data_IF_512013166136
#
_entry.id   IF_512013166136
#
_cell.length_a   1.000
_cell.length_b   1.000
_cell.length_c   1.000
_cell.angle_alpha   90.00
_cell.angle_beta   90.00
_cell.angle_gamma   90.00
#
_symmetry.space_group_name_H-M   'P 1'
#
loop_
_entity.id
_entity.type
_entity.pdbx_description
1 polymer ?
#
# COMPACT_ATOMS: atom_id res chain seq x y z
N UNK A 1 28.33 0.65 12.91
CA UNK A 1 28.42 0.68 12.06
C UNK A 1 27.59 -1.02 11.65
N UNK A 2 27.75 -1.77 13.08
CA UNK A 2 26.53 -2.96 12.71
C UNK A 2 25.05 -2.72 12.24
N UNK A 3 24.96 -1.68 13.75
CA UNK A 3 23.17 -1.63 12.43
C UNK A 3 23.17 -1.22 11.45
N UNK A 4 23.89 -0.68 10.17
CA UNK A 4 23.33 -0.31 9.57
C UNK A 4 23.87 -1.03 7.87
N UNK A 5 24.50 -2.14 8.31
CA UNK A 5 25.07 -3.42 7.72
C UNK A 5 26.46 -2.84 6.88
N UNK A 6 27.57 -2.59 7.54
CA UNK A 6 28.59 -1.18 6.76
C UNK A 6 29.78 -1.81 7.32
N UNK A 7 29.67 -2.57 8.30
CA UNK A 7 31.01 -3.06 8.96
C UNK A 7 32.20 -3.36 8.05
N UNK A 8 31.72 -4.18 7.18
CA UNK A 8 32.64 -4.81 6.00
C UNK A 8 33.52 -3.55 5.49
N UNK A 9 33.06 -2.42 5.29
CA UNK A 9 33.26 -1.02 4.51
C UNK A 9 33.86 -0.45 5.62
N UNK A 10 34.63 -0.60 6.39
CA UNK A 10 34.91 0.77 7.52
C UNK A 10 36.05 1.39 7.22
N UNK A 11 36.98 0.52 6.05
CA UNK A 11 38.06 1.27 5.53
C UNK A 11 37.97 1.68 4.55
N UNK A 12 37.20 1.75 3.93
CA UNK A 12 36.91 2.27 2.42
C UNK A 12 36.47 3.88 2.07
N UNK A 13 36.94 4.34 1.52
CA UNK A 13 36.60 6.05 1.02
C UNK A 13 35.32 5.65 0.83
N UNK A 14 34.36 6.96 1.38
CA UNK A 14 32.72 7.05 0.78
C UNK A 14 32.82 7.13 -0.94
N UNK A 15 33.45 7.85 -1.65
CA UNK A 15 33.30 7.66 -3.06
C UNK A 15 33.71 6.81 -3.89
N UNK A 16 33.97 5.66 -2.90
CA UNK A 16 34.00 4.11 -3.39
C UNK A 16 32.88 3.26 -3.35
N UNK A 17 32.05 3.60 -2.34
CA UNK A 17 30.82 3.16 -1.79
C UNK A 17 29.62 3.26 -2.99
N UNK A 18 28.62 2.25 -2.96
CA UNK A 18 27.68 1.88 -4.11
C UNK A 18 26.51 3.01 -3.55
N UNK A 19 25.34 3.22 -4.32
CA UNK A 19 24.55 4.19 -4.13
C UNK A 19 23.83 3.26 -2.94
N UNK A 20 23.36 2.01 -2.83
CA UNK A 20 22.90 1.90 -1.47
C UNK A 20 23.57 1.98 0.11
N UNK A 21 25.04 1.83 -0.17
CA UNK A 21 25.89 1.50 1.39
C UNK A 21 25.93 3.16 1.45
N UNK A 22 26.54 4.34 0.35
CA UNK A 22 25.99 5.34 0.57
C UNK A 22 24.82 6.29 1.38
N UNK A 23 23.57 5.90 0.97
CA UNK A 23 22.29 5.76 1.61
C UNK A 23 22.22 5.27 3.22
N UNK A 24 22.55 4.08 3.09
CA UNK A 24 22.95 3.53 4.81
C UNK A 24 24.08 4.20 5.42
N UNK A 25 25.04 4.78 4.95
CA UNK A 25 25.65 5.48 5.66
C UNK A 25 25.14 6.88 5.91
N UNK A 26 24.44 7.50 5.00
CA UNK A 26 23.80 8.94 5.04
C UNK A 26 22.76 8.67 6.93
N UNK A 27 22.18 7.50 6.27
CA UNK A 27 20.99 7.25 7.87
C UNK A 27 21.47 7.05 8.79
N UNK A 28 23.18 6.31 9.08
CA UNK A 28 24.18 6.18 10.18
C UNK A 28 24.33 7.37 10.58
N UNK A 29 25.20 8.58 9.71
CA UNK A 29 25.52 9.76 9.83
C UNK A 29 24.11 10.48 10.47
N UNK A 30 22.87 10.46 9.97
CA UNK A 30 21.63 11.27 10.88
C UNK A 30 21.44 10.46 12.49
N UNK A 31 21.65 9.13 12.05
CA UNK A 31 21.21 8.65 13.57
C UNK A 31 22.18 8.95 14.47
N UNK A 32 23.28 9.64 13.78
CA UNK A 32 24.71 9.51 15.14
C UNK A 32 24.64 10.18 16.66
N UNK A 33 24.57 10.05 17.57
CA UNK A 33 24.28 10.80 18.82
C UNK A 33 22.66 10.18 19.60
N UNK A 34 22.71 9.64 19.12
CA UNK A 34 21.20 9.30 19.44
C UNK A 34 19.53 10.39 19.32
N UNK A 35 19.69 11.10 18.44
CA UNK A 35 19.06 12.17 18.19
C UNK A 35 17.38 11.99 18.85
N UNK A 36 17.15 12.95 19.27
CA UNK A 36 15.19 12.58 19.72
C UNK A 36 14.57 12.42 18.48
N UNK A 37 14.93 13.23 16.88
CA UNK A 37 13.86 13.20 15.94
C UNK A 37 15.06 13.17 14.78
N UNK A 38 14.70 12.31 13.85
CA UNK A 38 15.27 12.38 12.37
C UNK A 38 14.22 12.59 11.55
N UNK A 39 14.59 13.20 10.19
CA UNK A 39 14.18 13.17 9.04
C UNK A 39 14.80 13.17 7.95
N UNK A 40 14.22 12.01 7.12
CA UNK A 40 14.49 10.38 5.68
C UNK A 40 13.99 11.44 4.43
N UNK A 41 14.28 11.81 3.75
CA UNK A 41 13.92 12.30 2.83
C UNK A 41 14.15 11.32 1.56
N UNK A 42 12.41 10.53 1.08
CA UNK A 42 12.82 9.26 -0.05
C UNK A 42 14.49 8.26 0.72
N UNK A 43 14.21 8.01 1.55
CA UNK A 43 15.46 6.82 2.13
C UNK A 43 15.59 5.60 1.00
N UNK A 44 15.02 5.09 0.52
CA UNK A 44 14.61 4.16 -0.55
C UNK A 44 14.98 4.51 -1.98
N UNK A 45 14.45 5.65 -2.24
CA UNK A 45 14.09 5.47 -3.56
C UNK A 45 15.32 5.32 -4.39
N UNK A 46 15.47 4.32 -5.57
CA UNK A 46 16.21 4.08 -6.56
C UNK A 46 16.76 2.99 -6.13
N UNK A 47 16.84 2.06 -4.83
CA UNK A 47 17.54 1.24 -4.42
C UNK A 47 16.86 -0.08 -4.99
N UNK A 48 17.24 -1.11 -5.18
CA UNK A 48 16.72 -2.41 -5.13
C UNK A 48 16.54 -3.37 -4.56
N UNK A 49 15.41 -4.56 -4.37
CA UNK A 49 14.20 -4.65 -2.82
C UNK A 49 14.58 -5.40 -2.16
N UNK A 50 16.17 -5.54 -2.25
CA UNK A 50 17.44 -6.35 -1.08
C UNK A 50 17.54 -5.31 -0.26
N UNK A 51 18.32 -4.17 -0.39
CA UNK A 51 18.80 -2.70 -0.03
C UNK A 51 17.56 -2.27 0.60
N UNK A 52 16.23 -2.10 -0.19
CA UNK A 52 15.04 -1.22 0.35
C UNK A 52 14.84 -2.14 1.89
N UNK A 53 14.89 -3.43 2.07
CA UNK A 53 14.31 -4.18 3.39
C UNK A 53 15.31 -3.66 3.91
N UNK A 54 16.68 -3.93 3.84
CA UNK A 54 17.67 -3.34 5.10
C UNK A 54 17.53 -2.19 5.30
N UNK A 55 17.24 -1.40 4.62
CA UNK A 55 16.91 0.08 4.99
C UNK A 55 15.44 0.25 5.81
N UNK A 56 14.84 -0.44 5.80
CA UNK A 56 13.15 -0.35 6.49
C UNK A 56 13.66 -1.45 7.96
N UNK A 57 14.52 -1.81 7.62
CA UNK A 57 14.81 -2.90 9.39
C UNK A 57 15.55 -1.68 10.12
N UNK A 58 16.57 -1.29 9.84
CA UNK A 58 17.44 0.08 10.03
C UNK A 58 16.52 1.23 10.40
N UNK A 59 15.36 1.56 9.85
CA UNK A 59 14.28 2.56 10.14
C UNK A 59 13.46 1.74 11.32
N UNK A 60 12.80 0.79 11.60
CA UNK A 60 12.46 0.07 12.24
C UNK A 60 13.04 -0.14 13.16
N UNK A 61 14.25 -0.44 13.38
CA UNK A 61 15.39 -0.28 15.14
C UNK A 61 15.31 0.97 15.36
N UNK A 62 15.59 1.73 14.54
CA UNK A 62 15.76 3.17 14.92
C UNK A 62 14.49 3.81 15.90
N UNK A 63 13.26 3.55 15.35
CA UNK A 63 12.18 4.09 15.66
C UNK A 63 11.58 3.47 17.28
N UNK A 64 12.74 2.66 17.40
CA UNK A 64 12.13 2.08 19.53
C UNK A 64 12.66 3.31 19.66
N UNK A 65 13.47 4.18 19.65
CA UNK A 65 14.41 5.24 20.21
C UNK A 65 14.54 6.70 19.98
N UNK A 66 14.13 6.95 18.74
CA UNK A 66 14.35 8.09 17.81
C UNK A 66 12.96 8.69 16.93
N UNK A 67 12.19 9.45 17.30
CA UNK A 67 11.00 9.51 16.24
C UNK A 67 11.51 10.00 14.71
N UNK A 68 10.89 9.01 13.77
CA UNK A 68 11.16 9.29 12.41
C UNK A 68 10.47 9.84 11.82
N UNK A 69 10.61 11.11 11.00
CA UNK A 69 9.62 11.81 9.81
C UNK A 69 10.25 11.03 8.52
N UNK A 70 9.66 10.56 7.87
CA UNK A 70 10.45 10.29 6.36
C UNK A 70 9.69 10.69 5.36
N UNK A 71 9.91 11.41 4.03
CA UNK A 71 9.03 11.48 2.65
C UNK A 71 8.85 10.10 1.80
N UNK A 72 7.95 9.84 1.36
CA UNK A 72 7.85 8.26 0.28
C UNK A 72 7.23 8.80 -0.54
N UNK A 73 7.03 8.48 -1.67
CA UNK A 73 6.11 8.32 -2.86
C UNK A 73 5.64 6.84 -2.88
N UNK A 74 6.27 6.01 -2.34
CA UNK A 74 6.31 4.44 -2.24
C UNK A 74 5.29 3.99 -0.85
N UNK A 75 3.66 3.80 -1.35
CA UNK A 75 2.89 3.76 -0.05
C UNK A 75 2.94 2.12 0.25
N UNK A 76 3.31 1.80 -0.32
CA UNK A 76 4.54 -0.35 0.66
C UNK A 76 4.97 0.55 1.24
N UNK A 77 6.16 1.12 1.45
CA UNK A 77 7.23 1.73 2.50
C UNK A 77 5.93 2.24 3.72
N UNK A 78 5.74 3.40 3.14
CA UNK A 78 4.65 4.13 4.29
C UNK A 78 4.12 3.53 5.07
N UNK A 79 3.18 1.90 4.54
CA UNK A 79 2.74 0.90 5.10
C UNK A 79 3.69 0.35 6.10
N UNK A 80 4.33 0.08 5.67
CA UNK A 80 5.50 -0.60 6.47
C UNK A 80 6.41 -0.01 7.37
N UNK A 81 6.71 1.34 6.91
CA UNK A 81 7.26 2.33 8.37
C UNK A 81 6.79 3.30 9.16
N UNK A 82 5.31 3.46 8.97
CA UNK A 82 4.81 4.62 9.42
C UNK A 82 3.37 4.45 10.37
N UNK A 83 3.37 4.40 11.36
CA UNK A 83 2.31 4.32 12.15
C UNK A 83 1.26 5.19 12.24
N UNK A 84 1.93 6.71 11.48
CA UNK A 84 0.62 7.68 11.22
C UNK A 84 1.56 7.86 9.87
N UNK A 85 0.66 8.29 8.71
CA UNK A 85 0.64 8.55 7.29
C UNK A 85 0.14 9.92 7.26
N UNK A 86 0.79 11.23 6.18
CA UNK A 86 0.27 12.29 5.78
C UNK A 86 0.37 12.41 4.60
N UNK A 87 -1.34 12.63 4.02
CA UNK A 87 -1.06 12.66 2.16
C UNK A 87 -1.16 14.04 1.77
N UNK A 88 0.01 14.65 1.27
CA UNK A 88 0.00 16.17 0.92
C UNK A 88 -0.54 15.98 -0.63
N UNK A 89 -1.07 17.22 -0.72
CA UNK A 89 -1.62 17.10 -2.86
C UNK A 89 -1.78 18.78 -2.20
N UNK A 90 -1.07 19.18 -3.61
CA UNK A 90 -0.70 20.42 -3.99
C UNK A 90 -0.47 21.66 -3.32
N UNK A 91 1.06 21.14 -2.70
CA UNK A 91 1.08 21.97 -1.07
C UNK A 91 0.26 21.59 0.25
N UNK A 92 -0.90 21.22 0.29
CA UNK A 92 -1.32 21.24 1.08
C UNK A 92 -1.53 19.67 1.92
N UNK A 93 -1.45 19.68 2.84
CA UNK A 93 -1.87 18.55 3.76
C UNK A 93 -3.09 18.07 3.86
N UNK A 94 -3.20 17.04 2.94
CA UNK A 94 -5.06 16.79 3.02
C UNK A 94 -5.98 15.88 3.75
N UNK A 95 -4.93 14.83 4.84
CA UNK A 95 -5.30 13.98 5.49
C UNK A 95 -4.22 13.39 6.67
N UNK A 96 -4.50 13.08 7.53
CA UNK A 96 -3.02 12.95 8.45
C UNK A 96 -3.81 11.55 9.32
N UNK A 97 -3.81 10.49 9.84
CA UNK A 97 -4.08 9.27 9.76
C UNK A 97 -3.20 7.63 10.48
N UNK A 98 -3.34 6.90 10.69
CA UNK A 98 -2.91 5.33 11.00
C UNK A 98 -3.54 4.98 9.37
N UNK A 99 -2.37 4.21 9.19
CA UNK A 99 -3.02 3.80 7.85
C UNK A 99 -4.17 2.86 7.70
N UNK A 100 -4.27 2.04 8.51
CA UNK A 100 -5.84 1.57 8.38
C UNK A 100 -7.14 2.42 8.74
N UNK A 101 -6.97 3.48 9.30
CA UNK A 101 -7.99 4.20 9.47
C UNK A 101 -8.16 4.63 8.13
N UNK A 102 -6.69 5.41 7.16
CA UNK A 102 -7.38 5.49 6.08
C UNK A 102 -7.55 5.00 4.85
N UNK A 103 -7.47 3.60 5.18
CA UNK A 103 -7.89 2.67 4.06
C UNK A 103 -9.86 2.73 4.71
N UNK A 104 -10.18 3.01 5.83
CA UNK A 104 -11.59 3.11 6.26
C UNK A 104 -12.10 4.34 5.81
N UNK A 105 -11.85 5.56 5.75
CA UNK A 105 -12.08 6.68 5.48
C UNK A 105 -12.33 6.84 3.94
N UNK A 106 -11.29 6.70 3.17
CA UNK A 106 -11.45 6.98 2.15
C UNK A 106 -10.93 5.80 0.93
N UNK A 107 -10.86 4.88 1.34
CA UNK A 107 -11.14 3.28 0.95
C UNK A 107 -12.72 3.27 0.65
N UNK A 108 -12.75 2.13 -0.42
CA UNK A 108 -14.50 1.77 -0.92
C UNK A 108 -14.36 0.66 0.09
N UNK A 109 -13.74 0.06 0.56
CA UNK A 109 -14.20 -0.95 1.69
C UNK A 109 -13.27 -2.47 1.02
N UNK A 110 -13.61 -3.05 -0.08
CA UNK A 110 -13.27 -4.56 -0.26
C UNK A 110 -13.31 -4.29 -1.89
N UNK A 111 -12.93 -4.95 -2.31
CA UNK A 111 -12.59 -5.18 -3.85
C UNK A 111 -12.63 -6.78 -3.83
N UNK A 112 -13.44 -7.63 -5.04
CA UNK A 112 -13.20 -8.70 -5.20
C UNK A 112 -13.08 -8.56 -6.77
N UNK A 113 -12.32 -9.84 -6.69
CA UNK A 113 -12.01 -9.94 -8.55
C UNK A 113 -12.39 -10.98 -8.92
N UNK A 114 -13.04 -11.90 -9.99
CA UNK A 114 -13.56 -13.06 -10.38
C UNK A 114 -12.91 -12.83 -12.00
N UNK A 115 -12.42 -14.10 -12.49
CA UNK A 115 -11.91 -14.90 -13.56
C UNK A 115 -12.84 -15.62 -13.87
N UNK A 116 -13.31 -15.51 -15.51
CA UNK A 116 -14.50 -16.58 -16.12
C UNK A 116 -14.04 -16.80 -17.58
N UNK A 117 -14.55 -18.10 -18.05
CA UNK A 117 -14.97 -17.81 -19.30
C UNK A 117 -14.99 -17.14 -20.04
N UNK A 118 -14.49 -16.63 -21.07
CA UNK A 118 -15.37 -15.35 -21.92
C UNK A 118 -17.02 -15.80 -22.17
N UNK A 119 -17.40 -17.06 -22.57
CA UNK A 119 -18.94 -17.35 -22.62
C UNK A 119 -19.77 -17.19 -21.19
N UNK A 120 -18.57 -17.57 -19.67
CA UNK A 120 -19.27 -17.25 -18.44
C UNK A 120 -19.26 -15.56 -17.90
N UNK A 121 -19.18 -14.74 -18.71
CA UNK A 121 -18.51 -14.08 -17.73
C UNK A 121 -19.27 -12.69 -17.92
N UNK A 122 -20.56 -12.59 -18.50
CA UNK A 122 -22.07 -12.27 -18.16
C UNK A 122 -23.10 -12.95 -16.79
N UNK A 123 -22.74 -14.24 -17.20
CA UNK A 123 -23.27 -15.10 -15.94
C UNK A 123 -22.86 -14.88 -14.75
N UNK A 124 -21.38 -14.49 -14.52
CA UNK A 124 -21.05 -14.58 -13.06
C UNK A 124 -20.76 -13.06 -13.24
N UNK A 125 -20.86 -12.22 -13.73
CA UNK A 125 -21.42 -10.38 -13.13
C UNK A 125 -22.56 -10.51 -12.79
N UNK A 126 -23.73 -11.36 -13.68
CA UNK A 126 -25.17 -11.44 -12.90
C UNK A 126 -25.07 -12.34 -11.41
N UNK A 127 -23.98 -13.06 -11.33
CA UNK A 127 -24.20 -13.84 -9.80
C UNK A 127 -23.57 -13.06 -9.43
N UNK A 128 -22.70 -12.51 -8.96
CA UNK A 128 -21.81 -11.46 -8.21
C UNK A 128 -22.80 -10.15 -7.72
N UNK A 129 -23.15 -9.74 -8.72
CA UNK A 129 -24.46 -8.72 -8.53
C UNK A 129 -25.44 -8.82 -7.71
N UNK A 130 -25.77 -10.05 -7.86
CA UNK A 130 -26.94 -10.38 -7.01
C UNK A 130 -26.68 -11.20 -5.41
N UNK A 131 -24.90 -11.01 -5.23
CA UNK A 131 -24.76 -11.72 -3.95
C UNK A 131 -23.71 -10.74 -3.14
N UNK A 132 -23.59 -9.78 -4.06
CA UNK A 132 -22.62 -8.33 -3.17
C UNK A 132 -23.53 -7.41 -2.17
N UNK A 133 -23.02 -6.73 -0.97
CA UNK A 133 -23.68 -6.32 -0.57
C UNK A 133 -23.99 -4.98 -0.58
N UNK A 134 -25.05 -4.32 -0.17
CA UNK A 134 -25.66 -2.84 -1.06
C UNK A 134 -24.63 -1.86 -0.97
N UNK A 135 -24.62 -1.21 -2.35
CA UNK A 135 -23.60 -0.21 -2.49
C UNK A 135 -22.60 -0.59 -3.49
N UNK A 136 -22.63 -2.03 -3.61
CA UNK A 136 -21.28 -2.22 -4.79
C UNK A 136 -21.33 -1.83 -5.68
N UNK A 137 -20.29 -0.96 -6.15
CA UNK A 137 -19.17 -0.77 -7.64
C UNK A 137 -18.96 -1.28 -8.96
N UNK A 138 -19.42 -1.09 -9.82
CA UNK A 138 -18.35 -2.16 -10.99
C UNK A 138 -17.11 -1.17 -11.14
N UNK A 139 -15.67 -1.58 -10.64
CA UNK A 139 -15.08 -0.85 -11.37
C UNK A 139 -14.53 -0.99 -12.67
N UNK A 140 -14.52 -2.39 -13.01
CA UNK A 140 -13.77 -2.71 -14.58
C UNK A 140 -13.96 -4.52 -14.90
N UNK A 141 -14.28 -4.49 -16.19
CA UNK A 141 -14.61 -5.67 -16.66
C UNK A 141 -14.31 -5.89 -17.80
N UNK A 142 -12.95 -6.33 -18.21
CA UNK A 142 -12.37 -7.39 -19.24
C UNK A 142 -12.46 -8.50 -19.35
N UNK A 143 -12.86 -8.77 -20.80
CA UNK A 143 -13.06 -9.58 -21.52
C UNK A 143 -13.64 -11.59 -20.71
N UNK A 144 -12.82 -11.81 -19.74
CA UNK A 144 -12.97 -12.70 -19.02
C UNK A 144 -12.66 -12.07 -17.07
N UNK A 145 -12.15 -10.82 -16.67
CA UNK A 145 -12.13 -10.97 -15.32
C UNK A 145 -13.07 -9.74 -15.32
N UNK A 146 -13.75 -9.80 -14.14
CA UNK A 146 -14.64 -8.87 -13.43
C UNK A 146 -14.47 -7.90 -12.10
N UNK A 147 -14.43 -7.00 -11.79
CA UNK A 147 -13.84 -6.19 -10.86
C UNK A 147 -15.08 -5.68 -10.12
N UNK A 148 -15.42 -5.64 -8.89
CA UNK A 148 -16.17 -4.91 -7.71
C UNK A 148 -15.60 -4.39 -6.79
N UNK A 149 -16.18 -3.54 -6.58
CA UNK A 149 -15.97 -2.47 -4.65
C UNK A 149 -16.76 -2.66 -4.13
N UNK A 150 -17.06 -2.97 -2.65
CA UNK A 150 -18.62 -2.71 -2.07
C UNK A 150 -17.47 -2.46 -0.20
N UNK A 151 -18.72 -1.59 0.55
CA UNK A 151 -18.72 -1.06 1.31
C UNK A 151 -18.56 -2.42 2.50
N UNK A 152 -17.31 -1.98 3.51
CA UNK A 152 -17.61 -3.22 4.91
C UNK A 152 -18.63 -3.27 5.50
N UNK A 153 -19.16 -4.92 5.35
CA UNK A 153 -20.91 -4.90 6.14
C UNK A 153 -20.23 -6.18 7.31
N UNK A 154 -21.01 -6.14 8.21
CA UNK A 154 -20.58 -7.32 9.41
C UNK A 154 -21.12 -8.78 9.04
N UNK A 155 -20.06 -9.59 8.73
CA UNK A 155 -20.02 -10.68 8.21
C UNK A 155 -20.56 -10.84 6.73
N UNK A 156 -19.73 -9.80 5.99
CA UNK A 156 -20.10 -10.18 4.63
C UNK A 156 -19.27 -11.11 3.96
N UNK A 157 -18.20 -11.09 4.70
CA UNK A 157 -16.58 -11.25 3.83
C UNK A 157 -17.54 -12.61 3.93
N UNK A 158 -17.19 -13.46 5.17
CA UNK A 158 -17.44 -14.90 5.53
C UNK A 158 -18.26 -15.38 4.41
N UNK A 159 -20.07 -15.09 4.43
CA UNK A 159 -21.09 -14.92 3.55
C UNK A 159 -20.61 -15.18 1.63
N UNK A 160 -19.85 -14.34 1.63
CA UNK A 160 -19.70 -14.61 0.49
C UNK A 160 -18.51 -15.65 -0.13
N UNK A 161 -17.46 -15.58 0.39
CA UNK A 161 -16.65 -17.14 0.88
C UNK A 161 -17.54 -18.15 0.28
N UNK A 162 -18.45 -18.52 1.44
CA UNK A 162 -19.30 -20.18 1.41
C UNK A 162 -20.04 -20.04 0.05
N UNK A 163 -20.59 -19.08 -0.20
CA UNK A 163 -21.50 -18.28 -1.07
C UNK A 163 -20.95 -18.72 -2.38
N UNK A 164 -19.69 -18.04 -3.08
CA UNK A 164 -18.70 -18.00 -4.13
C UNK A 164 -18.25 -19.41 -4.23
N UNK A 165 -17.70 -20.49 -3.25
CA UNK A 165 -17.01 -21.35 -2.74
C UNK A 165 -17.74 -22.37 -3.22
N UNK A 166 -18.98 -22.51 -3.03
CA UNK A 166 -19.95 -23.36 -3.08
C UNK A 166 -20.55 -23.46 -4.60
N UNK A 167 -20.47 -22.37 -5.37
CA UNK A 167 -21.36 -22.17 -6.23
C UNK A 167 -20.28 -22.02 -8.06
N UNK A 168 -18.60 -21.62 -7.26
CA UNK A 168 -18.06 -21.39 -8.48
C UNK A 168 -17.74 -22.27 -9.50
N UNK A 169 -17.84 -23.91 -9.23
CA UNK A 169 -17.87 -24.26 -10.35
C UNK A 169 -19.45 -24.03 -11.73
N UNK A 170 -20.51 -24.47 -10.80
CA UNK A 170 -22.04 -23.77 -11.73
C UNK A 170 -21.54 -22.90 -12.29
N UNK A 171 -21.17 -21.60 -11.85
CA UNK A 171 -20.53 -20.61 -12.45
C UNK A 171 -20.01 -20.33 -13.87
N UNK A 172 -19.36 -21.49 -13.42
CA UNK A 172 -17.93 -20.91 -14.32
C UNK A 172 -16.64 -20.33 -13.74
N UNK A 173 -16.83 -19.96 -12.59
CA UNK A 173 -15.47 -19.41 -11.92
C UNK A 173 -14.55 -19.79 -11.86
N UNK A 174 -13.46 -19.18 -12.58
CA UNK A 174 -11.88 -19.72 -12.86
C UNK A 174 -11.24 -19.67 -11.20
N UNK A 175 -10.80 -18.27 -11.59
CA UNK A 175 -10.20 -18.10 -10.30
C UNK A 175 -11.07 -16.65 -9.82
N UNK A 176 -10.88 -16.24 -8.03
CA UNK A 176 -11.35 -15.08 -7.41
C UNK A 176 -10.78 -15.03 -6.64
N UNK A 177 -10.77 -13.57 -5.82
CA UNK A 177 -10.00 -12.97 -4.67
C UNK A 177 -10.63 -11.80 -4.18
N UNK A 178 -10.77 -11.91 -2.81
CA UNK A 178 -11.23 -10.45 -2.20
C UNK A 178 -10.19 -9.84 -1.61
N UNK A 179 -9.84 -8.59 -1.50
CA UNK A 179 -8.86 -7.74 -1.20
C UNK A 179 -9.51 -6.67 -0.43
N UNK A 180 -8.54 -5.97 0.38
CA UNK A 180 -9.31 -4.55 1.27
C UNK A 180 -8.49 -3.45 0.33
N UNK A 181 -8.88 -2.72 0.41
CA UNK A 181 -8.41 -1.42 -0.08
C UNK A 181 -7.11 -1.34 -0.07
N UNK A 182 -6.28 -0.97 -0.86
CA UNK A 182 -4.90 -0.54 -1.06
C UNK A 182 -4.12 1.05 -0.34
N UNK A 183 -3.74 1.28 0.07
CA UNK A 183 -3.09 2.85 0.34
C UNK A 183 -2.64 3.31 -0.94
N UNK A 184 -2.46 2.69 -1.98
CA UNK A 184 -2.61 2.99 -2.98
C UNK A 184 -3.42 3.70 -3.60
N UNK A 185 -4.61 3.14 -3.87
CA UNK A 185 -5.63 3.19 -4.25
C UNK A 185 -6.35 4.23 -3.62
N UNK A 186 -6.52 4.68 -2.46
CA UNK A 186 -6.66 5.59 -1.52
C UNK A 186 -6.30 7.09 -1.54
N UNK A 187 -4.54 7.06 -1.79
CA UNK A 187 -3.80 8.00 -2.54
C UNK A 187 -4.77 8.81 -3.54
N UNK A 188 -4.22 7.69 -4.89
CA UNK A 188 -5.01 7.78 -5.99
C UNK A 188 -6.05 8.75 -6.07
N UNK A 189 -6.99 8.20 -5.09
CA UNK A 189 -8.08 9.19 -4.81
C UNK A 189 -8.05 10.70 -4.42
N UNK A 190 -7.56 10.19 -3.36
CA UNK A 190 -7.13 11.93 -2.61
C UNK A 190 -7.09 12.83 -3.40
N UNK A 191 -5.90 12.37 -4.46
CA UNK A 191 -5.16 13.09 -5.24
C UNK A 191 -6.07 13.89 -6.28
N UNK A 192 -7.43 12.64 -7.07
CA UNK A 192 -7.86 13.41 -7.82
C UNK A 192 -9.18 14.00 -7.54
N UNK A 193 -9.37 13.82 -6.18
CA UNK A 193 -10.62 14.86 -5.70
C UNK A 193 -10.05 15.95 -5.50
N UNK A 194 -8.33 16.22 -5.13
CA UNK A 194 -7.97 17.62 -5.16
C UNK A 194 -7.51 18.18 -6.70
N UNK A 195 -7.62 17.29 -7.87
CA UNK A 195 -7.42 17.91 -8.84
C UNK A 195 -8.58 18.92 -9.34
N UNK A 196 -9.66 17.88 -9.03
CA UNK A 196 -11.16 18.29 -9.41
C UNK A 196 -11.45 19.59 -8.81
N UNK A 197 -11.24 19.66 -7.41
CA UNK A 197 -11.43 20.91 -6.64
C UNK A 197 -10.60 22.00 -7.36
N UNK A 198 -9.63 21.81 -7.85
CA UNK A 198 -8.74 23.50 -8.04
C UNK A 198 -9.17 23.86 -9.79
N UNK A 199 -10.18 23.03 -10.89
CA UNK A 199 -11.01 23.63 -11.68
C UNK A 199 -11.93 24.72 -11.60
N UNK A 200 -12.54 25.04 -10.31
CA UNK A 200 -13.30 25.98 -9.68
C UNK A 200 -12.98 27.38 -9.69
#
# INVERSE_FOLDING_TARGET
>A
MDNVALRSFENRLSKGLSGGEMRRLSIAIALLGNPSLVFLDEPTTGLDPEVRRLIWDIVNDAKKRTTVVLTTHSMEEAEALCGRIGIMAKGTLRCLAEPLRLKQLYGPGFKINANSLPENTRKVCTYLESILPNGWKKVDSFATSSSYEFPPEKGALSRLFATIEANKADMGILDWGIGQTTLEEVFVKLISEADASAEY
#
